data_IF_452489591770
#
_entry.id   IF_452489591770
#
_cell.length_a   1.000
_cell.length_b   1.000
_cell.length_c   1.000
_cell.angle_alpha   90.00
_cell.angle_beta   90.00
_cell.angle_gamma   90.00
#
_symmetry.space_group_name_H-M   'P 1'
#
loop_
_entity.id
_entity.type
_entity.pdbx_description
1 polymer ?
#
# COMPACT_ATOMS: atom_id res chain seq x y z
N UNK A 1 -25.00 -9.40 -12.29
CA UNK A 1 -24.59 -8.64 -11.12
C UNK A 1 -23.72 -8.07 -11.24
N UNK A 2 -23.80 -6.31 -10.89
CA UNK A 2 -22.85 -5.85 -11.20
C UNK A 2 -21.59 -5.87 -9.64
N UNK A 3 -20.28 -6.31 -9.98
CA UNK A 3 -19.59 -7.04 -8.42
C UNK A 3 -19.50 -5.45 -8.36
N UNK A 4 -19.56 -5.64 -6.66
CA UNK A 4 -19.19 -4.42 -5.73
C UNK A 4 -18.33 -4.19 -5.95
N UNK A 5 -17.29 -2.39 -5.83
CA UNK A 5 -15.68 -2.06 -5.64
C UNK A 5 -15.63 -2.77 -4.55
N UNK A 6 -14.34 -3.24 -4.60
CA UNK A 6 -13.31 -3.48 -3.71
C UNK A 6 -12.83 -1.84 -2.83
N UNK A 7 -12.69 -1.03 -3.68
CA UNK A 7 -12.21 0.31 -3.41
C UNK A 7 -13.62 1.34 -3.63
N UNK A 8 -13.88 1.87 -2.98
CA UNK A 8 -15.39 2.96 -3.53
C UNK A 8 -14.99 4.33 -2.54
N UNK A 9 -14.43 5.64 -3.27
CA UNK A 9 -14.39 7.02 -3.07
C UNK A 9 -15.44 7.68 -3.77
N UNK A 10 -16.05 8.52 -2.67
CA UNK A 10 -17.15 9.09 -3.18
C UNK A 10 -17.69 10.55 -2.08
N UNK A 11 -16.93 11.66 -2.85
CA UNK A 11 -16.64 13.51 -3.33
C UNK A 11 -15.57 13.60 -2.03
N UNK A 12 -14.81 13.06 -1.92
CA UNK A 12 -13.71 12.98 -1.04
C UNK A 12 -12.76 14.62 -1.21
N UNK A 13 -13.05 15.00 -0.06
CA UNK A 13 -12.32 16.42 0.05
C UNK A 13 -11.02 16.25 0.88
N UNK A 14 -9.89 17.24 0.81
CA UNK A 14 -8.96 17.54 1.34
C UNK A 14 -8.33 19.02 1.52
N UNK A 15 -7.91 19.52 2.63
CA UNK A 15 -7.53 20.66 2.92
C UNK A 15 -6.40 20.68 4.16
N UNK A 16 -5.28 21.51 3.83
CA UNK A 16 -4.34 21.80 4.59
C UNK A 16 -4.32 23.64 4.70
N UNK A 17 -4.73 23.96 5.32
CA UNK A 17 -4.76 25.19 5.50
C UNK A 17 -5.57 25.97 4.50
N UNK A 18 -5.23 26.94 3.93
CA UNK A 18 -5.88 27.57 2.65
C UNK A 18 -5.39 26.63 1.53
N UNK A 19 -4.32 25.63 1.67
CA UNK A 19 -4.07 25.10 -0.18
C UNK A 19 -5.44 23.54 0.04
N UNK A 20 -6.09 23.44 -0.78
CA UNK A 20 -7.00 22.49 -1.06
C UNK A 20 -6.27 21.45 -2.07
N UNK A 21 -6.34 20.83 -1.35
CA UNK A 21 -5.09 18.89 -2.04
C UNK A 21 -5.85 18.45 -2.76
N UNK A 22 -7.23 17.72 -2.28
CA UNK A 22 -8.10 16.74 -3.19
C UNK A 22 -9.33 18.23 -3.06
N UNK A 23 -10.05 17.77 -4.29
CA UNK A 23 -11.40 18.76 -4.40
C UNK A 23 -12.32 17.66 -5.10
N UNK A 24 -13.57 17.15 -4.38
CA UNK A 24 -14.66 16.35 -5.11
C UNK A 24 -13.95 15.03 -5.91
N UNK A 25 -13.36 14.45 -5.25
CA UNK A 25 -13.08 13.21 -6.07
C UNK A 25 -13.81 11.82 -5.80
N UNK A 26 -14.36 11.04 -7.07
CA UNK A 26 -15.04 10.26 -6.49
C UNK A 26 -14.53 9.23 -8.23
N UNK A 27 -14.29 7.95 -7.44
CA UNK A 27 -14.32 6.81 -8.62
C UNK A 27 -14.47 5.37 -7.53
N UNK A 28 -14.51 4.36 -8.06
CA UNK A 28 -14.99 3.22 -7.90
C UNK A 28 -13.38 2.42 -8.60
N UNK A 29 -13.06 1.29 -7.38
CA UNK A 29 -12.15 0.13 -7.92
C UNK A 29 -12.29 -1.44 -7.79
N UNK A 30 -12.52 -1.85 -8.52
CA UNK A 30 -13.18 -3.42 -8.75
C UNK A 30 -11.79 -4.53 -8.84
N UNK A 31 -13.09 -5.61 -8.55
CA UNK A 31 -11.72 -6.74 -7.86
C UNK A 31 -11.42 -6.86 -9.33
N UNK A 32 -9.71 -7.33 -9.17
CA UNK A 32 -8.48 -7.79 -10.61
C UNK A 32 -8.77 -6.66 -11.12
N UNK A 33 -8.73 -5.25 -10.92
CA UNK A 33 -8.38 -4.10 -11.93
C UNK A 33 -7.12 -3.42 -10.91
N UNK A 34 -6.29 -3.06 -12.17
CA UNK A 34 -5.47 -2.48 -12.08
C UNK A 34 -6.05 -1.14 -12.29
N UNK A 35 -5.53 -0.26 -11.22
CA UNK A 35 -5.92 0.94 -11.43
C UNK A 35 -5.37 2.08 -10.76
N UNK A 36 -5.01 3.49 -12.43
CA UNK A 36 -3.77 3.98 -12.47
C UNK A 36 -4.36 5.53 -11.51
N UNK A 37 -4.27 6.35 -10.67
CA UNK A 37 -4.26 7.33 -10.23
C UNK A 37 -3.09 8.80 -11.07
N UNK A 38 -3.41 9.57 -11.91
CA UNK A 38 -2.38 9.86 -12.79
C UNK A 38 -2.62 11.47 -12.83
N UNK A 39 -1.87 11.90 -12.98
CA UNK A 39 -1.69 13.50 -12.69
C UNK A 39 0.03 14.24 -12.13
N UNK A 40 0.31 15.76 -12.70
CA UNK A 40 0.92 16.39 -12.04
C UNK A 40 1.43 15.84 -11.05
N UNK A 41 2.43 16.78 -10.39
CA UNK A 41 2.87 17.04 -8.81
C UNK A 41 2.25 18.44 -8.35
N UNK A 42 1.30 17.63 -7.02
CA UNK A 42 0.93 18.60 -6.34
C UNK A 42 -0.61 18.33 -6.64
N UNK A 43 -1.21 17.58 -7.52
CA UNK A 43 -2.53 16.85 -7.79
C UNK A 43 -3.24 16.35 -6.76
N UNK A 44 -2.65 16.14 -5.71
CA UNK A 44 -3.65 15.34 -4.45
C UNK A 44 -3.22 14.01 -4.51
N UNK A 45 -2.88 13.14 -5.22
CA UNK A 45 -2.77 11.66 -5.52
C UNK A 45 -2.13 11.31 -4.36
N UNK A 46 -0.98 11.29 -3.63
CA UNK A 46 -0.57 10.76 -2.90
C UNK A 46 -1.74 10.83 -1.58
N UNK A 47 -2.20 12.42 -1.27
CA UNK A 47 -3.37 12.61 -0.82
C UNK A 47 -4.88 11.49 0.14
N UNK A 48 -5.13 11.22 -1.78
CA UNK A 48 -6.11 10.55 -2.01
C UNK A 48 -5.80 8.84 -1.26
N UNK A 49 -4.43 8.60 -1.69
CA UNK A 49 -3.66 7.30 -1.47
C UNK A 49 -3.32 7.39 -0.24
N UNK A 50 -3.29 8.19 0.78
CA UNK A 50 -3.41 8.31 1.86
C UNK A 50 -4.69 7.77 2.78
N UNK A 51 -5.45 9.26 2.41
CA UNK A 51 -7.17 8.50 2.53
C UNK A 51 -7.61 7.04 2.35
N UNK A 52 -7.23 6.58 1.66
CA UNK A 52 -7.79 5.63 1.18
C UNK A 52 -6.94 4.11 1.95
N UNK A 53 -5.85 4.53 2.22
CA UNK A 53 -4.68 3.64 3.17
C UNK A 53 -5.07 4.16 4.63
N UNK A 54 -6.02 4.55 4.81
CA UNK A 54 -6.30 5.27 6.85
C UNK A 54 -5.24 5.71 7.18
N UNK A 55 -3.76 6.18 6.50
CA UNK A 55 -3.14 7.39 7.31
C UNK A 55 -3.81 8.74 7.24
N UNK A 56 -4.80 9.18 6.59
CA UNK A 56 -5.28 10.53 6.64
C UNK A 56 -6.89 10.39 6.17
N UNK A 57 -7.17 11.29 7.08
CA UNK A 57 -8.99 11.50 7.03
C UNK A 57 -9.02 12.37 6.26
N UNK A 58 -10.28 12.14 5.11
CA UNK A 58 -10.68 13.65 4.52
C UNK A 58 -11.67 14.25 5.10
N UNK A 59 -11.81 15.67 4.96
CA UNK A 59 -12.62 16.46 5.74
C UNK A 59 -13.83 16.38 5.11
N UNK A 60 -14.21 15.79 4.10
CA UNK A 60 -15.88 15.73 3.31
C UNK A 60 -15.53 14.37 2.46
N UNK A 61 -16.77 13.79 2.29
CA UNK A 61 -17.11 12.49 1.77
C UNK A 61 -16.57 11.60 2.41
N UNK A 62 -16.31 10.18 1.92
CA UNK A 62 -16.76 8.87 2.10
C UNK A 62 -15.65 7.60 1.59
N UNK A 63 -14.65 6.60 2.36
CA UNK A 63 -14.47 5.68 1.77
C UNK A 63 -14.15 4.56 2.04
N UNK A 64 -14.59 3.62 1.33
CA UNK A 64 -14.77 2.16 1.19
C UNK A 64 -13.65 1.71 1.20
N UNK A 65 -13.41 0.52 1.34
CA UNK A 65 -12.13 -0.51 1.14
C UNK A 65 -12.55 -1.41 1.95
N UNK A 66 -12.88 -2.64 1.10
CA UNK A 66 -13.53 -4.11 1.10
C UNK A 66 -14.67 -4.15 2.15
N UNK A 67 -15.58 -2.86 1.73
CA UNK A 67 -16.34 -2.63 2.64
C UNK A 67 -16.37 -2.14 4.13
N UNK A 68 -15.11 -1.57 4.26
CA UNK A 68 -14.52 -1.44 5.41
C UNK A 68 -14.26 0.58 5.33
N UNK A 69 -14.72 1.18 6.72
CA UNK A 69 -14.06 2.67 6.84
C UNK A 69 -12.60 2.86 6.95
N UNK A 70 -11.92 3.16 6.11
CA UNK A 70 -10.43 3.60 6.32
C UNK A 70 -9.84 3.72 7.38
N UNK A 71 -10.82 4.71 8.30
CA UNK A 71 -10.24 5.75 9.31
C UNK A 71 -10.88 4.98 11.01
N UNK A 72 -12.27 3.65 10.35
CA UNK A 72 -12.72 3.55 12.05
C UNK A 72 -12.21 2.20 11.54
N UNK A 73 -11.78 1.20 10.92
CA UNK A 73 -11.61 -0.21 10.89
C UNK A 73 -10.51 -0.36 10.05
N UNK A 74 -9.34 0.38 10.70
CA UNK A 74 -7.75 0.47 10.48
C UNK A 74 -6.95 -0.84 10.95
N UNK A 75 -7.52 -1.30 11.79
CA UNK A 75 -6.69 -2.50 11.99
C UNK A 75 -7.29 -3.67 11.28
N UNK A 76 -8.82 -3.78 10.86
CA UNK A 76 -9.10 -5.20 10.11
C UNK A 76 -8.57 -4.40 8.71
N UNK A 77 -8.04 -3.45 7.92
CA UNK A 77 -8.50 -3.32 7.19
C UNK A 77 -6.61 -3.53 6.96
N UNK A 78 -5.91 -3.05 7.96
CA UNK A 78 -4.16 -3.13 7.36
C UNK A 78 -3.80 -4.87 7.56
N UNK A 79 -4.70 -5.75 7.80
CA UNK A 79 -4.96 -7.08 7.50
C UNK A 79 -5.05 -7.50 6.09
N UNK A 80 -5.36 -6.81 5.50
CA UNK A 80 -6.28 -6.56 4.37
C UNK A 80 -5.80 -6.23 2.99
N UNK A 81 -4.73 -4.91 2.69
CA UNK A 81 -4.31 -4.32 1.88
C UNK A 81 -2.67 -4.61 2.27
N UNK A 82 -1.95 -4.43 1.28
CA UNK A 82 -0.44 -3.97 1.40
C UNK A 82 0.26 -3.00 0.87
N UNK A 83 0.69 -2.18 1.48
CA UNK A 83 1.09 -1.18 1.09
C UNK A 83 2.47 -0.78 1.02
N UNK A 84 3.11 -0.12 -0.30
CA UNK A 84 4.41 0.50 -0.97
C UNK A 84 4.61 1.86 -0.53
N UNK A 85 5.03 2.28 0.32
CA UNK A 85 5.25 3.87 0.06
C UNK A 85 6.13 4.27 -0.77
N UNK A 86 6.28 5.35 -1.09
CA UNK A 86 7.54 5.48 -1.85
C UNK A 86 8.53 6.01 -1.44
N UNK A 87 8.73 6.48 -0.37
CA UNK A 87 9.96 6.57 0.19
C UNK A 87 10.19 5.91 1.64
N UNK A 88 10.67 4.53 1.27
CA UNK A 88 10.59 3.34 1.97
C UNK A 88 12.23 2.83 2.48
N UNK A 89 12.67 2.84 3.59
CA UNK A 89 13.86 2.45 4.10
C UNK A 89 13.90 1.21 5.02
N UNK A 90 14.52 0.27 4.58
CA UNK A 90 15.22 -0.95 5.65
C UNK A 90 16.62 -0.37 6.58
N UNK A 91 17.02 -1.25 7.88
CA UNK A 91 18.50 -1.09 8.16
C UNK A 91 19.16 -1.44 7.10
N UNK A 92 20.17 -0.94 7.10
CA UNK A 92 21.49 -1.56 5.88
C UNK A 92 21.72 -2.87 6.29
N UNK A 93 21.65 -3.33 7.47
CA UNK A 93 22.13 -4.22 7.67
C UNK A 93 21.36 -5.66 8.11
N UNK A 94 20.13 -5.63 7.17
CA UNK A 94 19.16 -6.57 7.65
C UNK A 94 19.10 -7.21 6.29
N UNK A 95 18.94 -8.76 6.52
CA UNK A 95 18.73 -9.63 5.23
C UNK A 95 17.58 -9.60 4.52
N UNK A 96 17.77 -9.77 3.08
CA UNK A 96 16.14 -10.32 3.23
C UNK A 96 15.39 -10.57 3.14
N UNK A 97 15.91 -12.13 3.82
CA UNK A 97 15.00 -12.77 4.53
C UNK A 97 14.87 -12.59 5.75
N UNK A 98 15.02 -11.67 6.69
CA UNK A 98 15.06 -11.09 8.02
C UNK A 98 13.58 -10.43 8.05
N UNK A 99 13.67 -9.08 7.04
CA UNK A 99 12.69 -8.45 6.57
C UNK A 99 11.89 -8.92 5.77
N UNK A 100 11.85 -9.70 5.40
CA UNK A 100 10.04 -10.50 5.30
C UNK A 100 10.09 -11.31 6.28
N UNK A 101 10.83 -12.16 6.87
CA UNK A 101 9.94 -12.50 8.48
C UNK A 101 9.70 -12.03 9.11
N UNK A 102 10.07 -10.45 9.14
CA UNK A 102 9.91 -9.04 10.51
C UNK A 102 8.76 -8.74 9.86
N UNK A 103 8.68 -8.59 8.69
CA UNK A 103 6.43 -8.22 8.13
C UNK A 103 6.24 -9.20 8.34
N UNK A 104 5.95 -10.68 7.85
CA UNK A 104 5.50 -11.46 8.09
C UNK A 104 5.14 -11.96 9.47
N UNK A 105 5.66 -11.89 11.19
CA UNK A 105 5.26 -11.43 12.05
C UNK A 105 4.33 -10.53 12.62
N UNK A 106 4.44 -9.64 11.77
CA UNK A 106 2.94 -8.63 11.75
C UNK A 106 1.63 -9.08 11.68
N UNK A 107 1.57 -10.27 10.85
CA UNK A 107 0.26 -10.73 10.29
C UNK A 107 -0.34 -12.32 11.21
N UNK A 108 -1.39 -12.53 11.10
CA UNK A 108 -1.75 -13.86 11.95
C UNK A 108 -1.83 -15.30 10.55
N UNK A 109 -2.09 -14.67 9.64
CA UNK A 109 -2.32 -15.36 8.23
C UNK A 109 -0.84 -14.92 7.05
N UNK A 110 -0.27 -15.48 6.67
CA UNK A 110 0.92 -14.64 5.33
C UNK A 110 1.32 -15.94 4.49
N UNK A 111 1.57 -15.59 3.28
CA UNK A 111 1.86 -16.29 2.10
C UNK A 111 3.22 -16.61 2.20
N UNK A 112 3.82 -17.43 1.94
CA UNK A 112 4.97 -18.77 1.91
C UNK A 112 6.37 -17.40 1.42
N UNK A 113 6.83 -17.03 2.64
CA UNK A 113 8.24 -16.45 2.05
C UNK A 113 9.09 -16.09 1.04
N UNK A 114 9.01 -17.76 0.84
CA UNK A 114 10.39 -18.42 -0.21
C UNK A 114 9.62 -18.04 -1.57
N UNK A 115 8.05 -18.42 -1.99
CA UNK A 115 7.59 -17.90 -3.16
C UNK A 115 7.50 -17.00 -3.33
N UNK A 116 7.13 -15.77 -2.64
CA UNK A 116 7.15 -14.75 -3.04
C UNK A 116 8.44 -14.14 -3.42
N UNK A 117 9.43 -14.72 -2.54
CA UNK A 117 11.13 -14.32 -3.26
C UNK A 117 11.24 -14.78 -4.63
N UNK A 118 10.77 -15.97 -4.57
CA UNK A 118 11.35 -16.53 -6.15
C UNK A 118 10.30 -15.80 -7.26
N UNK A 119 9.14 -15.47 -6.89
CA UNK A 119 8.34 -15.24 -8.01
C UNK A 119 9.00 -13.19 -8.31
N UNK A 120 9.12 -12.87 -7.27
CA UNK A 120 10.14 -11.54 -7.51
C UNK A 120 11.89 -12.10 -7.72
N UNK A 121 12.16 -12.62 -7.98
CA UNK A 121 13.34 -12.89 -8.36
C UNK A 121 14.54 -12.37 -7.32
N UNK A 122 14.03 -12.85 -6.43
CA UNK A 122 14.94 -12.78 -5.30
C UNK A 122 15.78 -13.55 -4.34
N UNK A 123 15.40 -14.78 -4.81
CA UNK A 123 15.88 -16.29 -3.88
C UNK A 123 17.45 -16.37 -3.73
N UNK A 124 18.06 -15.96 -4.85
CA UNK A 124 19.70 -15.84 -4.48
C UNK A 124 20.34 -14.94 -3.70
N UNK A 125 19.13 -13.89 -3.60
CA UNK A 125 19.42 -12.61 -2.56
C UNK A 125 19.28 -12.80 -1.28
N UNK A 126 18.21 -13.79 -1.34
CA UNK A 126 17.51 -13.98 0.31
C UNK A 126 18.66 -13.87 1.79
N UNK A 127 19.79 -14.27 1.29
CA UNK A 127 21.02 -13.72 2.38
C UNK A 127 21.78 -12.34 2.42
N UNK A 128 21.47 -12.03 1.05
CA UNK A 128 22.23 -10.19 1.04
C UNK A 128 21.70 -9.48 2.18
N UNK A 129 22.61 -8.76 2.22
CA UNK A 129 22.05 -7.10 2.99
C UNK A 129 21.34 -6.47 2.20
N UNK A 130 20.54 -5.55 3.04
CA UNK A 130 19.95 -4.38 2.12
C UNK A 130 20.63 -3.86 1.80
N UNK A 131 21.82 -3.23 2.13
CA UNK A 131 22.69 -1.97 1.53
C UNK A 131 23.11 -3.09 0.10
N UNK A 132 23.31 -3.86 -0.28
CA UNK A 132 24.29 -4.57 -1.23
C UNK A 132 23.22 -4.82 -2.15
N UNK A 133 21.81 -4.79 -2.01
CA UNK A 133 20.77 -4.78 -3.41
C UNK A 133 21.07 -3.36 -4.35
N UNK A 134 20.71 -3.66 -5.44
CA UNK A 134 20.60 -2.84 -6.39
C UNK A 134 18.69 -2.04 -6.58
N UNK A 135 18.82 -0.34 -6.64
CA UNK A 135 17.77 -0.36 -6.73
C UNK A 135 16.26 -1.08 -7.09
N UNK A 136 16.58 -1.52 -8.05
CA UNK A 136 15.37 -2.36 -8.96
C UNK A 136 15.31 -3.90 -7.98
N UNK A 137 16.24 -4.39 -7.05
CA UNK A 137 16.20 -5.50 -5.89
C UNK A 137 14.97 -4.56 -4.62
N UNK A 138 15.51 -3.79 -4.70
CA UNK A 138 15.08 -3.02 -2.82
C UNK A 138 13.49 -3.04 -3.33
N UNK A 139 13.00 -1.99 -4.55
CA UNK A 139 12.11 -2.08 -5.19
C UNK A 139 11.08 -3.45 -4.94
N UNK A 140 11.80 -4.55 -6.08
CA UNK A 140 11.03 -5.47 -5.25
C UNK A 140 10.72 -5.75 -4.07
N UNK A 141 11.70 -6.18 -3.63
CA UNK A 141 11.99 -6.45 -1.85
C UNK A 141 10.73 -5.83 -1.18
N UNK A 142 10.44 -4.57 -1.45
CA UNK A 142 9.72 -3.64 -0.70
C UNK A 142 7.90 -4.38 -1.29
N UNK A 143 8.16 -4.49 -2.43
CA UNK A 143 6.73 -5.08 -2.88
C UNK A 143 6.44 -6.54 -2.30
N UNK A 144 7.72 -7.30 -1.71
CA UNK A 144 7.15 -8.64 -1.26
C UNK A 144 6.88 -8.74 0.06
N UNK A 145 7.48 -7.11 0.87
CA UNK A 145 6.51 -6.88 1.95
C UNK A 145 5.59 -6.30 2.28
N UNK A 146 5.05 -5.73 0.85
CA UNK A 146 3.60 -5.16 0.95
C UNK A 146 2.54 -6.34 0.20
N UNK A 147 2.94 -7.82 -0.34
CA UNK A 147 2.21 -8.86 -0.97
C UNK A 147 2.46 -10.00 0.21
N UNK A 148 2.83 -9.97 1.93
CA UNK A 148 2.92 -10.97 2.58
C UNK A 148 2.10 -11.16 2.95
N UNK A 149 1.13 -10.74 3.30
CA UNK A 149 -0.20 -10.93 3.99
C UNK A 149 -1.45 -11.15 3.16
#
# INVERSE_FOLDING_TARGET
MRDLPVIRVSDIRKTYGDVVAVDTVSFDVFQGEIFGLIGPNGAGKTTTMECIEGLRRPDRGQIEVFGLDPMQDAVALQHRIGVQFQEAQLQKRIKVWEAVALWASLYETTVDADRILDQLGLSEKRNAWFMNLSGGQKQRLFIALALIN
#
